data_IF_323560539094
#
_entry.id   IF_323560539094
#
_cell.length_a   1.000
_cell.length_b   1.000
_cell.length_c   1.000
_cell.angle_alpha   90.00
_cell.angle_beta   90.00
_cell.angle_gamma   90.00
#
_symmetry.space_group_name_H-M   'P 1'
#
loop_
_entity.id
_entity.type
_entity.pdbx_description
1 polymer ?
#
# COMPACT_ATOMS: atom_id res chain seq x y z
N UNK A 1 -2.62 -14.51 -24.70
CA UNK A 1 -2.39 -13.28 -25.75
C UNK A 1 -2.18 -13.80 -27.11
N UNK A 2 -1.10 -13.96 -27.33
CA UNK A 2 -0.58 -14.70 -29.23
C UNK A 2 -2.06 -16.15 -29.46
N UNK A 3 -2.88 -16.31 -28.83
CA UNK A 3 -3.08 -17.57 -28.99
C UNK A 3 -4.66 -16.91 -29.12
N UNK A 4 -5.01 -15.96 -28.69
CA UNK A 4 -6.46 -15.43 -28.49
C UNK A 4 -7.17 -15.56 -29.44
N UNK A 5 -8.31 -15.51 -29.83
CA UNK A 5 -8.90 -15.85 -31.08
C UNK A 5 -10.10 -14.61 -31.55
N UNK A 6 -9.84 -13.42 -30.54
CA UNK A 6 -10.12 -12.02 -31.00
C UNK A 6 -11.93 -11.87 -30.89
N UNK A 7 -12.45 -13.13 -30.87
CA UNK A 7 -13.87 -12.99 -31.46
C UNK A 7 -14.83 -12.83 -29.79
N UNK A 8 -14.41 -12.35 -28.58
CA UNK A 8 -14.59 -12.27 -27.40
C UNK A 8 -13.82 -11.51 -26.78
N UNK A 9 -13.99 -10.54 -26.01
CA UNK A 9 -13.30 -9.43 -25.36
C UNK A 9 -12.73 -10.87 -23.68
N UNK A 10 -11.35 -10.45 -23.53
CA UNK A 10 -10.94 -10.95 -22.89
C UNK A 10 -10.64 -10.19 -21.23
N UNK A 11 -10.92 -11.36 -20.23
CA UNK A 11 -10.60 -10.39 -18.73
C UNK A 11 -8.91 -11.36 -18.38
N UNK A 12 -7.44 -10.63 -18.02
CA UNK A 12 -7.10 -11.27 -17.61
C UNK A 12 -6.13 -10.19 -16.45
N UNK A 13 -6.17 -11.47 -15.22
CA UNK A 13 -5.72 -11.16 -13.52
C UNK A 13 -3.97 -12.00 -13.81
N UNK A 14 -2.92 -11.51 -13.81
CA UNK A 14 -1.70 -11.33 -13.70
C UNK A 14 -1.37 -11.59 -12.54
N UNK A 15 -0.95 -12.15 -11.83
CA UNK A 15 -0.30 -11.94 -10.33
C UNK A 15 1.33 -12.34 -10.37
N UNK A 16 2.01 -11.66 -10.04
CA UNK A 16 3.27 -11.60 -9.98
C UNK A 16 4.00 -12.10 -8.63
N UNK A 17 4.89 -13.02 -8.01
CA UNK A 17 5.23 -13.41 -6.85
C UNK A 17 6.13 -12.32 -6.09
N UNK A 18 7.49 -11.81 -7.60
CA UNK A 18 8.37 -10.61 -6.95
C UNK A 18 7.06 -9.49 -6.90
N UNK A 19 8.15 -8.45 -5.98
CA UNK A 19 9.09 -8.30 -5.35
C UNK A 19 8.93 -8.90 -3.67
N UNK A 20 8.22 -10.36 -3.61
CA UNK A 20 8.41 -10.69 -2.21
C UNK A 20 9.22 -11.59 -2.09
N UNK A 21 9.87 -11.86 -0.91
CA UNK A 21 11.22 -12.80 -0.95
C UNK A 21 10.73 -14.28 -1.25
N UNK A 22 11.57 -14.80 -1.70
CA UNK A 22 13.26 -14.96 -1.51
C UNK A 22 13.44 -14.05 -2.43
N UNK A 23 14.94 -13.26 -2.79
CA UNK A 23 14.99 -11.87 -3.79
C UNK A 23 15.62 -12.47 -4.81
N UNK A 24 14.99 -13.15 -5.83
CA UNK A 24 15.51 -14.15 -6.79
C UNK A 24 15.71 -13.47 -8.24
N UNK A 25 16.35 -13.01 -8.92
CA UNK A 25 16.44 -12.63 -10.00
C UNK A 25 17.42 -13.08 -10.82
N UNK A 26 17.77 -13.19 -12.33
CA UNK A 26 18.94 -12.80 -13.27
C UNK A 26 19.87 -11.93 -12.77
N UNK A 27 21.37 -12.64 -12.76
CA UNK A 27 22.39 -11.72 -12.46
C UNK A 27 22.82 -10.00 -13.11
N UNK A 28 22.11 -10.36 -14.51
CA UNK A 28 21.93 -9.12 -15.33
C UNK A 28 21.45 -8.26 -14.48
N UNK A 29 20.21 -8.23 -13.80
CA UNK A 29 19.41 -7.17 -12.43
C UNK A 29 20.02 -7.18 -11.54
N UNK A 30 20.35 -8.37 -11.01
CA UNK A 30 21.37 -8.07 -9.06
C UNK A 30 22.22 -6.81 -9.57
N UNK A 31 23.24 -6.84 -10.69
CA UNK A 31 24.42 -6.15 -10.37
C UNK A 31 24.19 -4.82 -11.23
N UNK A 32 22.44 -4.24 -11.33
CA UNK A 32 22.42 -2.78 -11.75
C UNK A 32 22.56 -1.81 -10.96
N UNK A 33 22.03 -2.28 -9.58
CA UNK A 33 22.45 -1.46 -8.39
C UNK A 33 23.57 -1.87 -7.38
N UNK A 34 24.45 -0.65 -6.98
CA UNK A 34 25.63 -1.09 -5.98
C UNK A 34 25.07 -0.75 -4.71
N UNK A 35 25.09 -1.51 -3.81
CA UNK A 35 24.66 -1.12 -2.13
C UNK A 35 25.47 0.18 -1.73
N UNK A 36 26.54 0.45 -2.31
CA UNK A 36 27.20 1.40 -1.53
C UNK A 36 26.57 3.27 -2.56
N UNK A 37 26.12 3.05 -2.91
CA UNK A 37 25.64 4.07 -4.25
C UNK A 37 23.82 3.98 -3.32
N UNK A 38 23.21 3.19 -2.51
CA UNK A 38 21.59 3.32 -1.96
C UNK A 38 21.74 4.51 -0.97
N UNK A 39 21.58 5.29 -0.72
CA UNK A 39 20.84 6.42 0.05
C UNK A 39 19.59 5.36 0.67
N UNK A 40 19.77 5.32 2.62
CA UNK A 40 18.98 4.71 3.50
C UNK A 40 17.98 5.93 3.51
N UNK A 41 16.46 5.59 3.93
CA UNK A 41 15.67 5.76 3.98
C UNK A 41 15.62 7.17 5.12
N UNK A 42 14.75 8.31 4.75
CA UNK A 42 15.03 9.53 5.73
C UNK A 42 14.49 9.41 7.30
N UNK A 43 13.44 8.07 7.13
CA UNK A 43 12.86 7.82 8.14
C UNK A 43 13.74 6.39 8.89
N UNK A 44 14.87 5.55 8.33
CA UNK A 44 15.31 4.83 8.57
C UNK A 44 16.04 5.10 10.52
N UNK A 45 16.02 4.01 10.63
CA UNK A 45 16.35 3.42 12.24
C UNK A 45 16.98 2.29 12.07
N UNK A 46 17.87 2.28 13.86
CA UNK A 46 18.50 0.58 13.82
C UNK A 46 17.39 -0.21 14.75
N UNK A 47 16.58 0.68 15.26
CA UNK A 47 15.44 -0.26 15.95
C UNK A 47 14.13 0.50 15.70
N UNK A 48 12.87 -0.09 16.00
CA UNK A 48 11.66 0.60 16.02
C UNK A 48 11.46 1.68 17.20
N UNK A 49 10.44 3.09 17.18
CA UNK A 49 10.31 3.57 17.87
C UNK A 49 9.56 3.32 19.10
N UNK A 50 9.07 2.03 18.93
CA UNK A 50 8.10 1.36 20.09
C UNK A 50 8.51 0.14 20.05
N UNK A 51 8.51 -0.56 21.26
CA UNK A 51 8.52 -2.09 21.61
C UNK A 51 7.20 -2.73 20.71
N UNK A 52 7.49 -2.99 19.64
CA UNK A 52 6.67 -3.72 18.63
C UNK A 52 6.71 -5.15 19.51
N UNK A 53 5.66 -5.68 19.55
CA UNK A 53 5.54 -7.06 20.56
C UNK A 53 6.63 -8.44 19.28
N UNK A 54 7.27 -8.67 19.75
CA UNK A 54 8.54 -10.02 19.72
C UNK A 54 8.55 -9.76 18.29
N UNK A 55 9.15 -8.49 17.53
CA UNK A 55 9.27 -8.07 16.43
C UNK A 55 10.58 -9.33 15.34
N UNK A 56 11.55 -9.84 16.07
CA UNK A 56 12.31 -10.68 15.79
C UNK A 56 12.03 -12.36 16.08
N UNK A 57 10.17 -12.63 16.10
CA UNK A 57 9.68 -13.71 16.17
C UNK A 57 9.08 -13.50 14.83
N UNK A 58 8.56 -12.69 14.27
CA UNK A 58 7.52 -12.07 12.98
C UNK A 58 8.55 -12.52 12.02
N UNK A 59 7.93 -13.16 10.60
CA UNK A 59 8.93 -13.98 9.77
C UNK A 59 9.42 -13.06 9.08
N UNK A 60 8.98 -11.95 8.43
CA UNK A 60 9.47 -11.07 7.67
C UNK A 60 10.62 -10.25 8.09
N UNK A 61 10.47 -9.62 9.71
CA UNK A 61 11.45 -9.17 10.60
C UNK A 61 12.65 -10.18 10.66
N UNK A 62 12.68 -11.08 10.28
CA UNK A 62 14.15 -11.83 10.18
C UNK A 62 14.22 -12.04 9.24
N UNK A 63 14.37 -11.56 8.29
CA UNK A 63 14.75 -11.29 7.18
C UNK A 63 16.47 -10.34 6.66
N UNK A 64 16.41 -9.59 8.27
CA UNK A 64 17.56 -8.68 8.34
C UNK A 64 17.86 -8.70 10.05
N UNK A 65 19.18 -8.50 10.39
CA UNK A 65 19.83 -8.43 11.86
C UNK A 65 19.06 -7.46 12.48
N UNK A 66 19.16 -7.81 13.24
CA UNK A 66 18.23 -7.02 14.65
C UNK A 66 19.18 -6.72 15.86
N UNK A 67 19.89 -4.92 16.09
CA UNK A 67 19.22 -4.05 15.37
C UNK A 67 19.81 -3.82 14.17
N UNK A 68 18.65 -3.25 13.33
CA UNK A 68 19.35 -2.89 11.82
C UNK A 68 20.23 -2.29 11.19
N UNK A 69 21.46 -2.77 10.38
CA UNK A 69 22.99 -2.48 10.21
C UNK A 69 22.54 -1.79 9.09
N UNK A 70 23.01 -0.27 8.97
CA UNK A 70 23.27 0.04 7.65
C UNK A 70 23.55 -0.41 6.45
N UNK A 71 24.73 -1.02 6.27
CA UNK A 71 25.29 -1.65 5.15
C UNK A 71 24.73 -2.72 4.63
N UNK A 72 23.50 -3.52 5.63
CA UNK A 72 22.96 -4.77 5.67
C UNK A 72 20.85 -3.79 4.70
N UNK A 73 21.03 -3.00 5.02
CA UNK A 73 19.77 -2.77 4.26
C UNK A 73 19.71 -1.59 3.20
N UNK A 74 20.81 -1.16 3.02
CA UNK A 74 21.50 -0.63 1.88
C UNK A 74 21.42 -1.94 0.53
N UNK A 75 22.22 -3.20 1.06
CA UNK A 75 22.07 -4.32 0.54
C UNK A 75 20.53 -4.66 -0.19
N UNK A 76 19.91 -4.46 1.03
CA UNK A 76 18.28 -5.33 0.82
C UNK A 76 17.29 -4.68 0.17
N UNK A 77 17.97 -3.23 -0.16
CA UNK A 77 17.26 -2.09 -0.46
C UNK A 77 17.74 -2.08 -2.40
N UNK A 78 18.74 -2.14 -2.85
CA UNK A 78 19.72 -2.74 -4.10
C UNK A 78 19.15 -4.14 -4.64
N UNK A 79 18.79 -5.25 -3.73
CA UNK A 79 18.13 -6.64 -4.03
C UNK A 79 16.86 -5.87 -4.68
N UNK A 80 15.82 -5.12 -3.52
CA UNK A 80 14.81 -4.94 -3.87
C UNK A 80 14.63 -4.18 -5.09
N UNK A 81 15.31 -3.20 -5.39
CA UNK A 81 15.16 -2.20 -6.99
C UNK A 81 15.74 -3.32 -7.84
N UNK A 82 16.63 -4.19 -7.78
CA UNK A 82 16.79 -4.83 -8.65
C UNK A 82 15.84 -6.10 -9.03
N UNK A 83 15.14 -6.70 -8.22
CA UNK A 83 13.63 -7.11 -8.32
C UNK A 83 12.72 -6.41 -9.05
N UNK A 84 12.53 -5.27 -8.55
CA UNK A 84 11.47 -4.74 -9.24
C UNK A 84 11.52 -3.82 -10.72
N UNK A 85 13.06 -4.13 -11.13
CA UNK A 85 13.53 -3.55 -12.70
C UNK A 85 13.42 -5.00 -13.36
N UNK A 86 13.60 -6.16 -12.62
CA UNK A 86 13.31 -7.66 -13.66
C UNK A 86 11.71 -7.95 -14.09
N UNK A 87 11.08 -7.18 -12.74
CA UNK A 87 9.54 -7.62 -12.84
C UNK A 87 9.15 -6.62 -13.92
N UNK A 88 9.72 -5.21 -13.78
CA UNK A 88 9.04 -4.31 -14.91
C UNK A 88 9.40 -4.80 -16.32
N UNK A 89 10.83 -5.48 -16.70
CA UNK A 89 10.71 -5.96 -18.02
C UNK A 89 10.63 -7.13 -18.25
N UNK A 90 9.88 -7.90 -17.40
CA UNK A 90 8.59 -8.96 -17.33
C UNK A 90 7.61 -8.99 -17.56
N UNK A 91 6.62 -7.49 -17.31
CA UNK A 91 5.65 -6.62 -17.35
C UNK A 91 5.68 -6.32 -18.54
N UNK A 92 6.96 -5.94 -19.38
CA UNK A 92 7.18 -4.84 -20.26
C UNK A 92 6.81 -5.74 -21.54
N UNK A 93 7.02 -7.07 -21.51
CA UNK A 93 6.74 -7.98 -22.27
C UNK A 93 5.46 -8.27 -22.66
N UNK A 94 4.38 -7.96 -21.61
CA UNK A 94 3.22 -8.48 -21.58
C UNK A 94 2.58 -7.02 -22.46
N UNK A 95 3.31 -6.20 -22.25
CA UNK A 95 2.42 -4.77 -22.89
C UNK A 95 2.78 -4.79 -24.63
N UNK A 96 4.20 -5.12 -24.71
CA UNK A 96 4.70 -5.41 -25.98
C UNK A 96 3.68 -6.44 -26.77
N UNK A 97 3.41 -7.56 -26.51
CA UNK A 97 2.63 -8.91 -26.48
C UNK A 97 0.78 -8.01 -26.78
N UNK A 98 0.19 -7.38 -26.17
CA UNK A 98 -0.53 -6.33 -26.39
C UNK A 98 -0.65 -5.58 -28.16
N UNK A 99 0.76 -5.10 -28.01
CA UNK A 99 0.77 -4.25 -29.04
C UNK A 99 0.97 -5.20 -30.44
N UNK A 100 1.75 -6.41 -30.05
CA UNK A 100 2.03 -7.16 -31.26
C UNK A 100 1.01 -7.73 -32.21
N UNK A 101 -0.09 -8.11 -30.93
CA UNK A 101 -1.56 -8.56 -31.42
C UNK A 101 -2.82 -7.64 -32.00
N UNK A 102 -2.34 -6.33 -31.77
CA UNK A 102 -3.04 -5.03 -32.02
C UNK A 102 -4.69 -4.97 -30.63
N UNK A 103 -3.90 -5.59 -29.50
CA UNK A 103 -4.87 -5.11 -28.93
C UNK A 103 -4.76 -3.96 -27.58
N UNK A 104 -3.25 -3.45 -27.75
CA UNK A 104 -3.25 -2.38 -26.85
C UNK A 104 -4.09 -1.45 -26.51
N UNK A 105 -4.51 -0.82 -27.83
CA UNK A 105 -5.31 0.49 -27.89
C UNK A 105 -7.01 0.09 -27.75
N UNK A 106 -7.28 -1.15 -27.27
CA UNK A 106 -8.41 -1.42 -26.92
C UNK A 106 -8.60 -1.83 -25.25
N UNK A 107 -7.51 -2.36 -24.74
CA UNK A 107 -7.50 -2.87 -23.10
C UNK A 107 -7.16 -1.76 -22.46
N UNK A 108 -7.99 -2.26 -21.10
CA UNK A 108 -8.07 -1.36 -20.07
C UNK A 108 -6.74 -1.94 -19.09
N UNK A 109 -5.76 -1.18 -18.72
CA UNK A 109 -4.67 -1.62 -17.98
C UNK A 109 -4.71 -1.51 -17.04
N UNK A 110 -4.62 -2.42 -15.70
CA UNK A 110 -4.93 -1.75 -14.38
C UNK A 110 -3.29 -2.35 -13.93
N UNK A 111 -2.31 -1.70 -13.32
CA UNK A 111 -1.81 -1.81 -12.54
C UNK A 111 -1.34 -1.61 -10.80
N UNK A 112 -1.17 -2.71 -9.85
CA UNK A 112 -1.36 -2.23 -8.42
C UNK A 112 -0.52 -3.40 -7.39
N UNK A 113 0.02 -2.88 -6.44
CA UNK A 113 0.20 -3.35 -5.38
C UNK A 113 -0.61 -3.69 -4.70
N UNK A 114 -0.46 -4.54 -4.32
CA UNK A 114 -1.12 -5.64 -3.26
C UNK A 114 -0.98 -5.13 -1.29
N UNK A 115 0.48 -4.79 -1.19
CA UNK A 115 1.18 -4.26 0.09
C UNK A 115 2.27 -3.84 -0.37
N UNK A 116 2.72 -2.47 0.57
CA UNK A 116 4.15 -1.96 0.16
C UNK A 116 5.09 -2.94 1.23
N UNK A 117 6.50 -2.32 1.62
CA UNK A 117 7.21 -3.39 2.45
C UNK A 117 7.92 -2.05 2.96
N UNK A 118 8.42 -1.96 4.33
CA UNK A 118 9.63 -1.77 4.90
C UNK A 118 10.87 -2.45 4.41
N UNK A 119 11.47 -1.60 4.16
CA UNK A 119 13.58 -1.70 4.12
C UNK A 119 14.41 -0.97 4.80
N UNK A 120 14.19 -0.64 6.08
CA UNK A 120 14.70 0.04 6.81
C UNK A 120 13.97 0.78 7.53
N UNK A 121 12.99 1.31 6.73
CA UNK A 121 11.70 2.58 7.46
C UNK A 121 11.41 1.74 8.65
N UNK A 122 11.54 3.36 10.06
CA UNK A 122 11.31 2.93 11.20
C UNK A 122 11.84 1.65 12.18
N UNK A 123 12.91 1.40 11.19
CA UNK A 123 13.84 -0.22 12.03
C UNK A 123 13.06 -1.27 11.84
N UNK A 124 12.41 -1.43 10.67
CA UNK A 124 11.28 -2.26 9.95
C UNK A 124 11.87 -3.06 8.80
N UNK A 125 11.31 -4.14 8.42
CA UNK A 125 11.78 -5.00 7.41
C UNK A 125 11.05 -5.40 6.60
N UNK A 126 9.68 -5.50 7.14
CA UNK A 126 8.12 -6.55 7.07
C UNK A 126 7.30 -5.22 6.63
N UNK A 127 6.07 -5.92 6.57
CA UNK A 127 4.87 -5.16 6.01
C UNK A 127 3.69 -5.18 7.48
N UNK A 128 4.33 -5.71 8.43
CA UNK A 128 3.03 -6.09 9.33
C UNK A 128 3.42 -4.94 10.24
N UNK A 129 2.48 -3.66 9.16
CA UNK A 129 2.38 -2.28 10.51
C UNK A 129 1.65 -1.46 9.18
N UNK A 130 1.17 -0.44 9.82
CA UNK A 130 0.17 0.61 9.20
C UNK A 130 1.07 1.87 8.89
N UNK A 131 2.50 2.27 9.00
CA UNK A 131 2.89 3.12 8.15
C UNK A 131 2.92 3.25 6.18
N UNK A 132 2.73 4.67 5.61
CA UNK A 132 2.79 4.60 4.51
C UNK A 132 3.58 3.38 3.86
N UNK A 133 4.49 3.46 3.84
CA UNK A 133 5.95 2.47 3.07
C UNK A 133 4.93 0.99 2.90
N UNK A 134 3.90 0.41 4.09
CA UNK A 134 2.85 -0.94 4.06
C UNK A 134 1.78 -0.31 3.05
N UNK A 135 0.89 0.59 3.65
CA UNK A 135 -0.34 0.44 3.55
C UNK A 135 -0.64 1.23 1.76
N UNK A 136 0.45 2.13 1.20
CA UNK A 136 0.13 3.22 0.30
C UNK A 136 1.06 2.65 -1.12
N UNK A 137 0.21 2.02 -1.62
CA UNK A 137 0.77 1.32 -3.03
C UNK A 137 0.28 2.07 -4.02
N UNK A 138 1.32 1.90 -5.14
CA UNK A 138 1.04 1.97 -6.39
C UNK A 138 -0.60 1.67 -7.20
N UNK A 139 -1.30 2.60 -7.76
CA UNK A 139 -2.53 2.19 -8.48
C UNK A 139 -2.62 3.05 -9.96
N UNK A 140 -2.31 2.25 -10.85
CA UNK A 140 -2.45 2.85 -12.12
C UNK A 140 -3.36 2.57 -13.11
N UNK A 141 -4.13 3.28 -13.68
CA UNK A 141 -5.19 2.90 -15.07
C UNK A 141 -4.47 3.93 -16.06
N UNK A 142 -4.63 2.92 -17.08
CA UNK A 142 -4.06 2.79 -18.76
C UNK A 142 -5.24 2.54 -19.69
N UNK A 143 -5.46 2.97 -20.95
CA UNK A 143 -6.42 2.70 -21.31
C UNK A 143 -7.60 3.47 -22.10
N UNK A 144 -8.41 2.73 -23.15
CA UNK A 144 -9.53 3.92 -23.75
C UNK A 144 -10.35 4.35 -22.61
N UNK A 145 -10.60 5.44 -22.95
CA UNK A 145 -11.50 6.51 -22.03
C UNK A 145 -10.94 7.11 -20.82
N UNK A 146 -9.33 7.02 -20.59
CA UNK A 146 -8.66 7.02 -19.14
C UNK A 146 -8.05 8.41 -19.68
N UNK A 147 -8.02 9.31 -19.19
CA UNK A 147 -6.84 10.76 -19.21
C UNK A 147 -5.33 10.19 -18.98
N UNK A 148 -4.77 10.57 -20.25
CA UNK A 148 -3.16 10.09 -19.82
C UNK A 148 -2.26 11.36 -19.69
N UNK A 149 -1.25 10.80 -18.43
CA UNK A 149 -0.67 11.77 -17.52
C UNK A 149 -0.98 12.14 -16.47
N UNK A 150 -2.20 12.23 -15.88
CA UNK A 150 -3.03 13.01 -15.06
C UNK A 150 -2.47 11.83 -13.26
N UNK A 151 -2.52 12.99 -12.55
CA UNK A 151 -2.28 12.05 -11.04
C UNK A 151 -3.93 12.24 -10.53
N UNK A 152 -4.67 11.67 -9.12
CA UNK A 152 -5.76 12.00 -8.72
C UNK A 152 -5.16 11.40 -6.64
N UNK A 153 -5.55 12.60 -6.19
CA UNK A 153 -5.49 12.38 -4.73
C UNK A 153 -6.85 12.48 -4.18
N UNK A 154 -7.93 11.28 -4.43
CA UNK A 154 -8.71 10.81 -4.27
C UNK A 154 -8.00 9.54 -3.35
N UNK A 155 -8.45 9.18 -2.04
CA UNK A 155 -8.61 8.34 -1.20
C UNK A 155 -9.60 6.85 -1.54
N UNK A 156 -8.68 6.05 -1.78
CA UNK A 156 -8.75 5.09 -2.60
C UNK A 156 -8.63 3.60 -1.53
N UNK A 157 -9.44 2.67 -2.19
CA UNK A 157 -8.45 1.30 -1.49
C UNK A 157 -8.68 0.19 -2.86
N UNK A 158 -8.06 -1.23 -2.63
CA UNK A 158 -7.98 -2.01 -3.65
C UNK A 158 -8.73 -2.71 -4.04
N UNK A 159 -9.91 -2.47 -3.39
CA UNK A 159 -11.57 -3.30 -3.04
C UNK A 159 -12.39 -2.45 -4.43
N UNK A 160 -11.78 -0.95 -4.55
CA UNK A 160 -12.19 -0.29 -5.17
C UNK A 160 -12.24 -0.46 -6.95
N UNK A 161 -11.35 -1.31 -7.03
CA UNK A 161 -11.20 -1.71 -8.55
C UNK A 161 -12.10 -2.42 -8.99
N UNK A 162 -12.33 -3.14 -8.61
CA UNK A 162 -13.74 -4.41 -8.84
C UNK A 162 -14.59 -3.45 -9.45
N UNK A 163 -15.48 -2.75 -8.75
CA UNK A 163 -16.55 -1.78 -9.17
C UNK A 163 -16.22 -0.74 -10.34
N UNK A 164 -14.85 -0.26 -10.22
CA UNK A 164 -14.60 0.75 -11.47
C UNK A 164 -14.10 -0.17 -12.87
N UNK A 165 -13.61 -1.13 -12.82
CA UNK A 165 -13.92 -2.16 -13.65
C UNK A 165 -15.44 -2.27 -14.63
N UNK A 166 -16.17 -2.80 -13.92
CA UNK A 166 -17.59 -2.95 -13.95
C UNK A 166 -18.19 -1.44 -14.16
N UNK A 167 -17.69 -0.62 -14.13
CA UNK A 167 -18.33 1.00 -14.81
C UNK A 167 -17.57 1.09 -16.22
N UNK A 168 -16.21 0.55 -16.21
CA UNK A 168 -15.09 0.71 -17.29
C UNK A 168 -16.01 -0.18 -18.72
N UNK A 169 -16.77 -1.28 -17.95
CA UNK A 169 -17.03 -2.22 -18.99
C UNK A 169 -18.79 -2.04 -18.89
N UNK A 170 -19.11 -1.05 -18.41
CA UNK A 170 -21.40 -1.00 -18.30
C UNK A 170 -21.64 -2.31 -17.75
N UNK A 171 -21.03 -2.72 -17.02
CA UNK A 171 -21.64 -3.80 -16.03
C UNK A 171 -22.14 -3.69 -14.92
N UNK A 172 -23.04 -4.33 -14.61
CA UNK A 172 -23.49 -3.88 -13.09
C UNK A 172 -22.72 -4.48 -12.03
N UNK A 173 -22.79 -3.62 -10.69
CA UNK A 173 -21.90 -3.98 -9.53
C UNK A 173 -22.72 -4.36 -9.04
N UNK A 174 -22.53 -5.67 -8.14
CA UNK A 174 -23.17 -6.46 -7.31
C UNK A 174 -23.44 -5.92 -6.09
N UNK A 175 -25.01 -6.09 -5.32
CA UNK A 175 -25.02 -5.33 -3.62
C UNK A 175 -23.91 -6.22 -2.67
N UNK A 176 -23.42 -7.31 -3.18
CA UNK A 176 -21.94 -8.07 -2.01
C UNK A 176 -20.74 -6.81 -1.93
N UNK A 177 -20.86 -6.20 -2.98
CA UNK A 177 -19.57 -5.16 -3.28
C UNK A 177 -19.45 -4.02 -2.23
N UNK A 178 -18.17 -3.94 -1.46
CA UNK A 178 -18.46 -2.71 -0.52
C UNK A 178 -17.65 -2.01 -1.06
N UNK A 179 -16.88 -1.97 -2.21
CA UNK A 179 -15.65 -1.22 -2.88
C UNK A 179 -16.99 0.05 -3.35
N UNK A 180 -16.29 1.27 -3.89
CA UNK A 180 -16.55 2.21 -4.28
C UNK A 180 -16.33 2.62 -5.80
N UNK A 181 -16.96 2.78 -6.70
CA UNK A 181 -16.21 3.08 -8.02
C UNK A 181 -15.29 4.48 -8.03
N UNK A 182 -14.08 3.75 -8.99
CA UNK A 182 -13.38 5.28 -9.15
C UNK A 182 -13.45 5.73 -10.17
N UNK A 183 -14.40 5.90 -11.03
CA UNK A 183 -14.35 5.66 -12.57
C UNK A 183 -14.64 7.64 -12.86
N UNK A 184 -15.78 8.29 -11.78
CA UNK A 184 -15.69 9.49 -11.94
C UNK A 184 -14.34 9.99 -11.59
N UNK A 185 -13.65 9.80 -10.44
CA UNK A 185 -12.18 10.21 -9.99
C UNK A 185 -11.57 10.24 -10.89
N UNK A 186 -11.32 9.12 -11.76
CA UNK A 186 -10.61 8.89 -13.18
C UNK A 186 -10.59 9.81 -13.84
N UNK A 187 -11.85 10.31 -14.28
CA UNK A 187 -12.63 10.89 -15.46
C UNK A 187 -12.70 12.59 -14.84
N UNK A 188 -12.25 13.09 -13.61
CA UNK A 188 -12.64 14.33 -12.73
C UNK A 188 -11.62 14.28 -11.82
N UNK A 189 -10.72 15.49 -11.69
CA UNK A 189 -9.57 15.69 -11.02
C UNK A 189 -10.13 16.26 -9.42
N UNK A 190 -11.96 16.66 -9.86
CA UNK A 190 -12.23 17.74 -8.50
C UNK A 190 -13.35 15.96 -7.52
N UNK A 191 -13.03 15.26 -8.42
CA UNK A 191 -13.81 14.13 -7.08
C UNK A 191 -13.03 13.52 -6.54
N UNK A 192 -13.84 13.08 -5.48
CA UNK A 192 -13.38 12.38 -4.15
C UNK A 192 -14.52 11.62 -3.76
N UNK A 193 -14.40 9.81 -3.58
CA UNK A 193 -14.55 8.94 -2.75
C UNK A 193 -14.75 8.57 -1.43
N UNK A 194 -14.11 9.54 -0.93
CA UNK A 194 -14.10 9.14 0.62
C UNK A 194 -12.79 10.30 1.08
N UNK A 195 -13.36 10.79 2.25
CA UNK A 195 -12.45 11.44 2.64
C UNK A 195 -11.53 11.23 3.91
N UNK A 196 -11.55 9.74 4.70
CA UNK A 196 -10.86 9.12 5.35
C UNK A 196 -11.16 7.67 5.01
N UNK A 197 -9.61 6.79 5.42
CA UNK A 197 -9.39 5.86 5.09
C UNK A 197 -9.75 5.56 7.04
N UNK A 198 -9.99 3.96 6.91
CA UNK A 198 -10.44 3.77 7.78
C UNK A 198 -9.02 1.80 7.92
N UNK A 199 -7.68 1.88 8.84
CA UNK A 199 -7.02 0.89 8.64
C UNK A 199 -7.07 0.35 10.00
N UNK A 200 -6.66 -0.62 9.78
CA UNK A 200 -6.17 -2.08 10.31
C UNK A 200 -5.37 -3.22 10.43
N UNK A 201 -4.78 -3.79 11.33
CA UNK A 201 -3.50 -4.95 11.01
C UNK A 201 -4.21 -5.66 12.53
N UNK A 202 -4.20 -6.91 12.38
CA UNK A 202 -4.34 -7.94 13.24
C UNK A 202 -5.78 -7.16 14.42
N UNK A 203 -5.57 -7.74 15.46
CA UNK A 203 -6.07 -7.02 16.95
C UNK A 203 -4.96 -6.08 17.47
N UNK A 204 -4.26 -5.82 16.61
CA UNK A 204 -2.93 -4.71 17.13
C UNK A 204 -3.21 -3.54 17.02
N UNK A 205 -3.37 -3.14 15.55
CA UNK A 205 -3.07 -1.75 15.42
C UNK A 205 -4.67 -1.39 15.19
N UNK A 206 -5.27 -0.02 15.16
CA UNK A 206 -6.29 0.98 14.72
C UNK A 206 -6.40 1.95 13.81
N UNK A 207 -6.42 2.29 12.55
CA UNK A 207 -6.56 3.81 13.03
C UNK A 207 -7.26 4.11 11.37
N UNK A 208 -6.38 5.94 11.36
CA UNK A 208 -7.62 6.78 10.41
C UNK A 208 -6.70 7.34 9.73
N UNK A 209 -6.84 7.75 8.61
CA UNK A 209 -6.39 8.58 7.12
C UNK A 209 -7.11 9.60 7.16
N UNK A 210 -6.82 11.08 7.36
CA UNK A 210 -7.68 11.94 6.85
C UNK A 210 -7.24 13.24 6.94
N UNK A 211 -7.10 14.31 6.26
CA UNK A 211 -7.14 16.30 5.87
C UNK A 211 -5.64 15.60 6.33
N UNK A 212 -4.57 14.53 5.58
CA UNK A 212 -3.38 15.15 5.19
C UNK A 212 -3.17 14.71 7.10
N UNK A 213 -3.45 14.31 7.60
CA UNK A 213 -3.20 13.51 9.38
C UNK A 213 -3.44 11.86 9.00
N UNK A 214 -2.64 11.46 10.24
CA UNK A 214 -2.63 9.93 10.38
C UNK A 214 -2.60 9.61 11.75
N UNK A 215 -3.68 8.68 12.23
CA UNK A 215 -3.59 8.29 14.30
C UNK A 215 -3.57 6.97 13.83
N UNK A 216 -2.99 6.36 14.47
CA UNK A 216 -2.31 5.04 14.76
C UNK A 216 -2.48 4.94 16.08
N UNK A 217 -3.83 3.93 16.19
CA UNK A 217 -4.32 3.01 18.04
C UNK A 217 -3.27 1.98 18.01
N UNK A 218 -1.85 1.40 18.89
CA UNK A 218 -1.53 0.07 18.80
C UNK A 218 -1.95 0.12 20.35
N UNK A 219 -2.24 -1.07 20.29
CA UNK A 219 -2.40 -2.34 21.56
C UNK A 219 -1.94 -3.37 21.78
N UNK A 220 -0.59 -3.38 22.64
CA UNK A 220 -0.04 -4.25 23.69
C UNK A 220 1.03 -3.84 24.46
N UNK A 221 0.96 -4.52 25.77
CA UNK A 221 1.95 -4.11 27.12
C UNK A 221 1.78 -3.07 27.14
N UNK A 222 0.27 -2.33 27.42
CA UNK A 222 0.07 -0.72 27.08
C UNK A 222 -0.25 -0.31 25.68
N UNK A 223 -1.23 0.91 25.54
CA UNK A 223 -1.21 1.41 24.64
C UNK A 223 0.26 2.58 24.00
N UNK A 224 0.42 2.30 22.80
CA UNK A 224 1.04 3.27 21.67
C UNK A 224 0.62 3.78 20.76
N UNK A 225 -0.32 5.37 21.15
CA UNK A 225 -0.91 6.16 19.83
C UNK A 225 0.07 6.95 19.15
N UNK A 226 0.17 7.34 17.82
CA UNK A 226 1.11 8.16 17.16
C UNK A 226 -0.30 8.84 16.44
N UNK A 227 0.38 9.93 15.98
CA UNK A 227 -0.06 11.31 15.44
C UNK A 227 0.63 12.19 14.01
N UNK A 228 0.67 11.31 13.39
CA UNK A 228 1.48 12.47 12.36
C UNK A 228 1.10 12.96 10.86
N UNK A 229 1.58 14.55 11.05
CA UNK A 229 1.29 15.43 10.06
C UNK A 229 1.39 15.13 8.89
N UNK A 230 1.21 14.44 7.27
CA UNK A 230 1.80 13.89 6.36
C UNK A 230 1.87 14.79 5.18
N UNK A 231 1.19 16.37 5.69
CA UNK A 231 1.48 17.18 4.44
C UNK A 231 2.99 18.06 5.22
N UNK A 232 3.48 17.54 6.13
CA UNK A 232 4.54 18.21 6.50
C UNK A 232 5.87 17.22 6.84
N UNK A 233 5.30 15.96 6.98
CA UNK A 233 6.22 15.08 7.43
C UNK A 233 5.35 13.64 7.11
N UNK A 234 5.58 13.72 4.82
CA UNK A 234 5.31 12.12 4.64
C UNK A 234 6.05 11.30 4.86
N UNK A 235 7.43 10.94 5.93
CA UNK A 235 7.78 9.35 6.39
C UNK A 235 7.69 9.31 7.64
N UNK A 236 6.41 10.11 8.36
CA UNK A 236 6.08 9.84 9.84
C UNK A 236 7.13 9.71 10.60
N UNK A 237 7.91 10.78 10.80
CA UNK A 237 9.28 10.59 11.71
C UNK A 237 8.88 11.11 13.17
N UNK A 238 7.93 12.38 13.28
CA UNK A 238 7.42 12.91 14.33
C UNK A 238 6.46 12.60 14.82
N UNK A 239 6.29 11.94 15.75
CA UNK A 239 4.93 11.89 16.37
C UNK A 239 4.93 12.65 17.53
N UNK A 240 3.52 13.07 17.06
CA UNK A 240 2.97 14.36 17.82
C UNK A 240 1.42 13.85 18.47
N UNK A 241 1.57 13.00 18.64
CA UNK A 241 0.40 12.67 19.81
C UNK A 241 0.62 12.74 20.77
N UNK A 242 1.71 13.51 21.84
CA UNK A 242 1.58 14.03 23.27
C UNK A 242 1.58 15.86 23.34
N UNK A 243 1.82 15.90 22.15
CA UNK A 243 1.80 17.30 21.73
C UNK A 243 1.12 18.01 22.05
N UNK A 244 0.08 18.95 23.37
CA UNK A 244 -1.11 19.54 23.81
C UNK A 244 -1.51 20.22 22.33
N UNK A 245 -0.69 21.39 21.40
CA UNK A 245 -1.34 21.88 20.13
C UNK A 245 -2.14 21.01 19.45
N UNK A 246 -2.56 19.25 19.40
CA UNK A 246 -2.77 18.50 18.37
C UNK A 246 -3.82 18.00 19.08
N UNK A 247 -4.43 17.98 20.62
CA UNK A 247 -4.95 17.59 21.13
C UNK A 247 -6.64 17.44 20.56
N UNK A 248 -6.80 18.74 19.79
CA UNK A 248 -8.67 18.89 19.10
C UNK A 248 -8.50 17.73 17.80
N UNK A 249 -7.33 18.07 17.29
CA UNK A 249 -6.63 16.94 16.48
C UNK A 249 -7.12 15.60 16.32
N UNK A 250 -6.61 14.63 17.18
CA UNK A 250 -6.34 13.76 18.08
C UNK A 250 -8.02 13.63 18.19
N UNK A 251 -8.60 14.09 18.71
CA UNK A 251 -10.05 14.07 19.01
C UNK A 251 -11.02 14.04 17.69
N UNK A 252 -10.71 15.12 17.00
CA UNK A 252 -11.44 14.66 15.79
C UNK A 252 -11.37 13.44 14.98
N UNK A 253 -10.03 12.88 14.99
CA UNK A 253 -9.77 11.55 14.22
C UNK A 253 -9.63 10.49 14.93
N UNK A 254 -9.92 10.73 16.63
CA UNK A 254 -10.66 9.59 17.26
C UNK A 254 -11.96 9.45 17.01
N UNK A 255 -12.93 10.29 16.81
CA UNK A 255 -14.03 10.34 16.10
C UNK A 255 -14.62 10.06 14.50
N UNK A 256 -13.55 10.03 14.12
CA UNK A 256 -13.50 9.48 12.77
C UNK A 256 -13.26 7.90 12.91
N UNK A 257 -12.54 7.53 13.79
CA UNK A 257 -12.16 6.41 13.50
C UNK A 257 -13.17 5.28 14.36
N UNK A 258 -13.73 5.85 15.16
CA UNK A 258 -15.09 5.27 15.85
C UNK A 258 -16.18 5.05 15.20
N UNK A 259 -16.42 6.35 14.12
CA UNK A 259 -17.58 6.30 13.24
C UNK A 259 -17.21 5.09 11.71
N UNK A 260 -15.72 4.91 11.68
CA UNK A 260 -15.44 3.68 10.68
C UNK A 260 -15.40 2.30 11.42
N UNK A 261 -15.11 2.52 12.28
CA UNK A 261 -15.44 1.01 13.37
C UNK A 261 -16.43 0.61 12.96
N UNK A 262 -17.90 1.36 13.46
CA UNK A 262 -18.48 0.96 13.08
C UNK A 262 -19.39 0.36 11.38
N UNK A 263 -18.82 1.82 10.98
CA UNK A 263 -19.10 1.61 8.95
C UNK A 263 -18.47 0.68 8.62
N UNK A 264 -17.84 -0.39 9.13
CA UNK A 264 -16.81 -1.87 8.75
C UNK A 264 -17.58 -2.67 9.35
N UNK A 265 -18.23 -2.29 10.13
CA UNK A 265 -18.28 -3.19 11.28
C UNK A 265 -17.23 -4.44 12.00
N UNK A 266 -16.15 -3.80 12.20
CA UNK A 266 -14.90 -3.91 12.93
C UNK A 266 -14.83 -4.91 14.21
N UNK A 267 -16.28 -3.99 15.00
CA UNK A 267 -16.19 -5.02 16.27
C UNK A 267 -16.97 -6.53 16.19
N UNK A 268 -17.42 -6.55 14.99
CA UNK A 268 -18.28 -8.00 14.55
C UNK A 268 -17.05 -8.82 14.28
N UNK A 269 -16.19 -8.61 13.62
CA UNK A 269 -14.66 -9.60 13.49
C UNK A 269 -14.19 -9.66 14.74
N UNK A 270 -13.45 -10.99 14.91
CA UNK A 270 -12.99 -11.76 15.74
C UNK A 270 -11.55 -11.30 16.13
N UNK A 271 -10.56 -10.39 15.47
CA UNK A 271 -9.73 -9.76 15.51
C UNK A 271 -10.07 -8.14 16.16
N UNK A 272 -11.11 -7.61 15.68
CA UNK A 272 -11.84 -6.66 15.69
C UNK A 272 -12.31 -6.39 17.00
N UNK A 273 -13.39 -7.51 17.46
CA UNK A 273 -13.54 -8.02 18.67
C UNK A 273 -12.24 -7.77 19.47
N UNK A 274 -11.71 -8.50 19.72
CA UNK A 274 -10.56 -8.49 20.47
C UNK A 274 -9.92 -7.08 20.67
N UNK A 275 -9.52 -6.40 19.70
CA UNK A 275 -8.85 -5.32 19.68
C UNK A 275 -9.47 -4.43 20.54
N UNK A 276 -11.16 -4.40 20.56
CA UNK A 276 -11.51 -3.29 20.94
C UNK A 276 -12.24 -3.41 22.64
N UNK A 277 -12.08 -4.60 23.42
CA UNK A 277 -13.22 -5.77 23.87
C UNK A 277 -11.79 -5.29 25.03
N UNK A 278 -10.84 -5.40 24.73
CA UNK A 278 -9.38 -5.00 25.63
C UNK A 278 -9.25 -3.85 26.09
#
# INVERSE_FOLDING_TARGET
LRNYDQENPFFMYISFMAPHDPRSMPEKFLNMYDPDDIELPENFREKPPFEFLDIDQRRDESLATYPRQPEEIKKHIAEYYAMITHLDHEMGKVIETLKETGEYENTIIIFAGDNGLAVGQHGLVGKQNLYDHSIRVPLVFSGPGIPAGEERDSYVYLLDIFPTICDFIGSEIPDSVEGISMFEVIQNENQSIRDTLYLAYEDLIRGVKSDGYKLLKKKKNGRYNELFNLNNDPYEIDNFYHEPQYEDKIKELENKLLKKKKEWDDEKHMRGESYWNE
#
